data_IF_745084287891
#
_entry.id   IF_745084287891
#
_cell.length_a   1.000
_cell.length_b   1.000
_cell.length_c   1.000
_cell.angle_alpha   90.00
_cell.angle_beta   90.00
_cell.angle_gamma   90.00
#
_symmetry.space_group_name_H-M   'P 1'
#
loop_
_entity.id
_entity.type
_entity.pdbx_description
1 polymer ?
#
# COMPACT_ATOMS: atom_id res chain seq x y z
N UNK A 1 -39.59 18.65 14.87
CA UNK A 1 -39.32 17.74 15.47
C UNK A 1 -37.95 16.98 15.48
N UNK A 2 -37.33 17.15 16.62
CA UNK A 2 -35.74 17.09 16.41
C UNK A 2 -36.17 15.51 16.42
N UNK A 3 -35.10 15.52 14.78
CA UNK A 3 -34.96 13.69 14.74
C UNK A 3 -33.55 13.21 15.36
N UNK A 4 -33.14 12.10 15.66
CA UNK A 4 -32.84 11.42 17.03
C UNK A 4 -31.48 12.44 17.08
N UNK A 5 -31.58 12.34 18.14
CA UNK A 5 -29.76 12.65 18.77
C UNK A 5 -28.69 12.22 18.31
N UNK A 6 -27.65 12.96 18.09
CA UNK A 6 -26.35 12.12 16.74
C UNK A 6 -26.03 11.08 18.02
N UNK A 7 -25.40 10.44 17.55
CA UNK A 7 -24.57 9.11 18.00
C UNK A 7 -23.33 9.77 19.21
N UNK A 8 -22.98 10.55 18.81
CA UNK A 8 -22.07 11.66 19.72
C UNK A 8 -22.61 11.99 20.93
N UNK A 9 -23.51 12.28 20.64
CA UNK A 9 -24.63 13.21 22.37
C UNK A 9 -24.71 11.69 23.22
N UNK A 10 -24.87 10.68 22.21
CA UNK A 10 -25.28 9.09 23.17
C UNK A 10 -24.19 8.93 23.75
N UNK A 11 -22.57 8.69 22.98
CA UNK A 11 -21.59 8.46 23.51
C UNK A 11 -20.99 9.41 24.57
N UNK A 12 -20.91 10.46 24.42
CA UNK A 12 -21.17 11.45 25.61
C UNK A 12 -21.51 11.14 26.77
N UNK A 13 -23.11 11.03 26.45
CA UNK A 13 -23.89 10.84 28.08
C UNK A 13 -23.22 9.16 28.29
N UNK A 14 -22.61 8.31 28.01
CA UNK A 14 -22.01 7.44 28.60
C UNK A 14 -20.98 7.47 29.38
N UNK A 15 -19.96 8.88 29.36
CA UNK A 15 -18.94 9.26 29.94
C UNK A 15 -19.11 9.54 31.10
N UNK A 16 -18.77 8.24 32.39
CA UNK A 16 -18.98 8.66 33.62
C UNK A 16 -19.66 7.28 34.78
N UNK A 17 -20.18 6.81 32.93
CA UNK A 17 -21.35 5.90 33.32
C UNK A 17 -20.52 4.55 34.26
N UNK A 18 -21.24 4.09 34.81
CA UNK A 18 -21.06 2.77 35.35
C UNK A 18 -20.66 1.40 33.96
N UNK A 19 -19.79 1.03 34.44
CA UNK A 19 -19.00 -0.20 33.39
C UNK A 19 -20.46 -0.72 32.88
N UNK A 20 -21.82 -1.55 34.14
CA UNK A 20 -22.73 -2.29 33.81
C UNK A 20 -23.95 -1.55 32.75
N UNK A 21 -24.07 -0.10 32.65
CA UNK A 21 -24.85 0.69 31.72
C UNK A 21 -24.28 1.06 30.76
N UNK A 22 -23.08 0.78 30.63
CA UNK A 22 -22.24 0.74 29.15
C UNK A 22 -22.44 -0.24 28.61
N UNK A 23 -22.23 -1.73 29.43
CA UNK A 23 -22.95 -3.13 28.53
C UNK A 23 -24.03 -3.13 27.88
N UNK A 24 -24.79 -2.71 28.79
CA UNK A 24 -26.15 -2.56 28.49
C UNK A 24 -26.72 -1.85 27.40
N UNK A 25 -25.73 -0.51 27.19
CA UNK A 25 -26.17 0.30 25.77
C UNK A 25 -25.01 -0.55 24.83
N UNK A 26 -24.17 -1.09 25.00
CA UNK A 26 -23.31 -1.68 24.00
C UNK A 26 -24.05 -2.69 23.64
N UNK A 27 -24.89 -3.28 24.38
CA UNK A 27 -25.99 -4.38 23.51
C UNK A 27 -26.89 -3.95 23.07
N UNK A 28 -28.03 -3.01 23.23
CA UNK A 28 -28.83 -2.43 22.73
C UNK A 28 -28.26 -1.88 21.28
N UNK A 29 -27.15 -1.30 21.25
CA UNK A 29 -26.48 -0.57 19.85
C UNK A 29 -26.28 -2.04 18.95
N UNK A 30 -25.68 -3.05 19.70
CA UNK A 30 -25.84 -4.68 18.96
C UNK A 30 -26.45 -5.21 18.75
N UNK A 31 -27.91 -5.30 19.00
CA UNK A 31 -29.06 -5.43 18.93
C UNK A 31 -29.89 -4.67 17.47
N UNK A 32 -29.55 -3.51 17.75
CA UNK A 32 -30.04 -2.16 16.74
C UNK A 32 -29.34 -2.20 15.05
N UNK A 33 -28.28 -3.08 15.81
CA UNK A 33 -27.46 -3.24 14.34
C UNK A 33 -27.84 -4.55 13.75
N UNK A 34 -28.29 -5.58 14.54
CA UNK A 34 -28.63 -7.33 14.36
C UNK A 34 -27.48 -7.53 14.36
N UNK A 35 -26.40 -7.61 15.48
CA UNK A 35 -25.06 -8.05 15.72
C UNK A 35 -25.53 -8.81 16.75
N UNK A 36 -26.12 -8.77 17.81
CA UNK A 36 -26.28 -9.51 19.09
C UNK A 36 -27.98 -9.55 19.63
N UNK A 37 -28.38 -10.45 20.65
CA UNK A 37 -29.78 -10.42 21.03
C UNK A 37 -29.56 -9.41 22.28
N UNK A 38 -30.67 -9.00 22.62
CA UNK A 38 -31.05 -8.13 23.73
C UNK A 38 -31.21 -8.46 25.28
N UNK A 39 -30.78 -9.68 25.07
CA UNK A 39 -29.95 -10.29 26.27
C UNK A 39 -28.49 -10.49 25.96
N UNK A 40 -27.60 -10.83 24.86
CA UNK A 40 -26.17 -11.08 25.19
C UNK A 40 -25.07 -9.93 25.75
N UNK A 41 -25.34 -10.09 26.83
CA UNK A 41 -24.35 -9.28 27.27
C UNK A 41 -23.20 -10.03 27.57
N UNK A 42 -23.31 -11.50 27.68
CA UNK A 42 -22.26 -12.13 27.73
C UNK A 42 -20.78 -11.83 26.08
N UNK A 43 -21.84 -11.44 25.20
CA UNK A 43 -20.63 -11.46 23.75
C UNK A 43 -20.11 -10.15 24.09
N UNK A 44 -20.83 -8.87 24.82
CA UNK A 44 -20.08 -8.11 25.07
C UNK A 44 -18.90 -7.69 25.91
N UNK A 45 -18.96 -8.82 26.47
CA UNK A 45 -18.33 -8.90 28.14
C UNK A 45 -17.45 -9.73 27.76
N UNK A 46 -17.09 -10.54 26.81
CA UNK A 46 -16.10 -11.78 26.69
C UNK A 46 -16.15 -12.82 26.95
N UNK A 47 -17.41 -13.24 27.60
CA UNK A 47 -17.83 -14.67 28.40
C UNK A 47 -18.59 -15.63 27.58
N UNK A 48 -18.84 -15.45 26.49
CA UNK A 48 -19.41 -16.16 25.73
C UNK A 48 -18.73 -17.13 25.21
N UNK A 49 -19.36 -18.45 25.10
CA UNK A 49 -18.33 -19.73 24.13
C UNK A 49 -17.78 -18.73 23.40
N UNK A 50 -16.17 -19.86 22.55
CA UNK A 50 -15.33 -19.33 21.91
C UNK A 50 -16.06 -19.28 20.23
N UNK A 51 -17.26 -20.40 20.11
CA UNK A 51 -17.57 -20.03 18.72
C UNK A 51 -19.17 -19.12 18.85
N UNK A 52 -19.52 -18.34 19.44
CA UNK A 52 -20.16 -17.67 19.59
C UNK A 52 -19.36 -16.23 19.68
N UNK A 53 -18.30 -16.24 20.59
CA UNK A 53 -17.88 -14.74 20.00
C UNK A 53 -16.77 -14.73 18.96
N UNK A 54 -16.58 -15.99 18.49
CA UNK A 54 -15.94 -15.89 17.06
C UNK A 54 -17.25 -15.38 16.13
N UNK A 55 -18.12 -15.84 16.24
CA UNK A 55 -19.57 -15.59 15.20
C UNK A 55 -19.83 -14.01 15.13
N UNK A 56 -19.56 -13.67 16.31
CA UNK A 56 -20.07 -12.10 16.67
C UNK A 56 -18.90 -11.31 16.02
N UNK A 57 -17.91 -11.62 15.82
CA UNK A 57 -16.48 -11.07 15.32
C UNK A 57 -16.63 -11.03 13.97
N UNK A 58 -17.16 -12.26 13.60
CA UNK A 58 -17.47 -12.19 11.90
C UNK A 58 -18.22 -11.19 11.37
N UNK A 59 -19.46 -11.14 12.32
CA UNK A 59 -20.66 -10.74 11.96
C UNK A 59 -20.28 -9.05 11.63
N UNK A 60 -19.13 -8.60 13.18
CA UNK A 60 -18.94 -7.40 12.46
C UNK A 60 -17.97 -6.55 11.58
N UNK A 61 -17.11 -7.73 11.71
CA UNK A 61 -16.28 -6.98 10.45
C UNK A 61 -17.28 -7.14 8.56
N UNK A 62 -18.54 -8.35 9.22
CA UNK A 62 -18.99 -8.13 7.69
C UNK A 62 -19.63 -7.03 7.35
N UNK A 63 -20.40 -6.36 8.64
CA UNK A 63 -21.21 -5.42 8.91
C UNK A 63 -20.22 -3.77 8.38
N UNK A 64 -18.99 -4.00 9.16
CA UNK A 64 -17.67 -2.99 8.88
C UNK A 64 -17.35 -2.56 7.32
N UNK A 65 -17.24 -3.89 6.31
CA UNK A 65 -17.40 -4.09 5.30
C UNK A 65 -18.20 -3.54 4.28
N UNK A 66 -19.68 -3.67 4.65
CA UNK A 66 -20.67 -3.33 4.43
C UNK A 66 -20.61 -1.66 4.06
N UNK A 67 -20.65 -1.23 5.42
CA UNK A 67 -20.44 0.30 5.21
C UNK A 67 -19.71 0.49 4.68
N UNK A 68 -18.17 0.32 4.38
CA UNK A 68 -17.51 0.56 3.06
C UNK A 68 -17.38 0.35 1.83
N UNK A 69 -18.11 -0.03 1.41
CA UNK A 69 -18.91 -0.41 0.23
C UNK A 69 -19.53 0.70 -0.19
N UNK A 70 -21.05 0.59 0.93
CA UNK A 70 -22.11 1.69 0.94
C UNK A 70 -21.59 3.18 0.97
N UNK A 71 -20.82 3.77 0.73
CA UNK A 71 -20.12 5.04 1.21
C UNK A 71 -20.14 5.33 -0.62
N UNK A 72 -20.29 4.86 -1.25
CA UNK A 72 -20.00 4.52 -3.10
C UNK A 72 -21.67 5.48 -3.59
N UNK A 73 -22.32 5.52 -3.07
CA UNK A 73 -23.31 6.24 -3.67
C UNK A 73 -24.48 6.92 -2.77
N UNK A 74 -24.67 8.20 -2.57
CA UNK A 74 -25.40 8.45 -2.46
C UNK A 74 -25.18 10.17 -2.97
N UNK A 75 -25.54 11.01 -3.67
CA UNK A 75 -25.52 12.19 -4.31
C UNK A 75 -26.31 13.21 -3.74
N UNK A 76 -25.56 14.20 -2.77
CA UNK A 76 -26.21 15.36 -2.15
C UNK A 76 -25.19 16.67 -1.86
N UNK A 77 -24.14 16.61 -2.10
CA UNK A 77 -23.10 17.74 -2.07
C UNK A 77 -22.71 17.82 -3.48
N UNK A 78 -23.62 18.73 -4.25
CA UNK A 78 -23.02 19.45 -5.23
C UNK A 78 -23.31 21.11 -5.56
N UNK A 79 -23.64 21.76 -4.42
CA UNK A 79 -24.06 22.99 -4.61
C UNK A 79 -23.11 23.50 -3.83
N UNK A 80 -22.62 22.89 -2.57
CA UNK A 80 -21.05 23.48 -2.05
C UNK A 80 -19.60 23.40 -2.30
N UNK A 81 -19.89 22.63 -3.57
CA UNK A 81 -18.60 22.42 -3.97
C UNK A 81 -18.11 23.77 -4.78
N UNK A 82 -19.17 24.31 -5.72
CA UNK A 82 -18.85 25.35 -6.56
C UNK A 82 -18.62 26.82 -5.84
N UNK A 83 -19.01 27.24 -4.73
CA UNK A 83 -18.40 28.31 -3.64
C UNK A 83 -17.25 28.18 -3.73
N UNK A 84 -17.29 26.70 -2.88
CA UNK A 84 -15.32 26.32 -2.87
C UNK A 84 -14.36 26.54 -3.31
N UNK A 85 -14.85 26.26 -5.21
CA UNK A 85 -13.91 26.00 -5.65
C UNK A 85 -13.48 27.18 -6.56
N UNK A 86 -14.49 28.81 -6.64
CA UNK A 86 -14.40 29.69 -6.79
C UNK A 86 -13.32 30.92 -5.89
N UNK A 87 -13.53 30.54 -4.40
CA UNK A 87 -12.81 30.54 -3.28
C UNK A 87 -11.36 30.34 -3.27
N UNK A 88 -11.06 28.79 -4.05
CA UNK A 88 -9.80 28.49 -3.94
C UNK A 88 -9.14 28.89 -5.09
N UNK A 89 -9.86 28.90 -6.39
CA UNK A 89 -9.31 29.56 -7.22
C UNK A 89 -8.61 31.09 -6.90
N UNK A 90 -9.53 31.85 -6.31
CA UNK A 90 -8.68 33.06 -5.63
C UNK A 90 -7.64 33.65 -5.14
N UNK A 91 -8.28 32.28 -3.77
CA UNK A 91 -6.40 32.22 -2.62
C UNK A 91 -5.31 31.78 -3.55
N UNK A 92 -5.66 30.77 -4.57
CA UNK A 92 -4.40 30.21 -5.50
C UNK A 92 -3.63 31.20 -6.06
N UNK A 93 -4.58 32.32 -6.89
CA UNK A 93 -3.90 33.47 -7.83
C UNK A 93 -3.60 34.24 -6.94
N UNK A 94 -3.77 34.48 -5.65
CA UNK A 94 -3.18 35.61 -4.48
C UNK A 94 -2.00 34.56 -4.44
N UNK A 95 -1.83 33.54 -3.65
CA UNK A 95 -0.77 33.19 -3.26
C UNK A 95 0.54 32.82 -4.83
N UNK A 96 0.20 32.16 -6.35
CA UNK A 96 0.91 32.41 -6.87
C UNK A 96 1.10 34.06 -7.76
N UNK A 97 0.70 35.53 -7.25
CA UNK A 97 0.77 36.39 -7.44
C UNK A 97 1.62 37.21 -6.52
N UNK A 98 1.92 36.32 -5.34
CA UNK A 98 2.55 37.08 -4.08
C UNK A 98 4.33 36.83 -4.42
N UNK A 99 5.00 37.60 -4.49
CA UNK A 99 6.60 37.80 -4.86
C UNK A 99 7.28 36.95 -3.83
N UNK A 100 6.47 36.58 -2.44
CA UNK A 100 6.57 35.70 -1.11
C UNK A 100 6.84 33.74 -2.02
N UNK A 101 5.95 33.80 -2.68
CA UNK A 101 6.53 32.45 -3.29
C UNK A 101 7.68 31.76 -3.89
N UNK A 102 8.35 33.15 -4.49
CA UNK A 102 9.29 32.63 -5.69
C UNK A 102 10.74 32.85 -4.13
N UNK A 103 10.18 33.00 -2.83
CA UNK A 103 11.35 33.27 -1.87
C UNK A 103 11.21 32.07 -1.20
N UNK A 104 10.08 31.47 -1.35
CA UNK A 104 9.67 30.37 -0.63
C UNK A 104 9.95 28.94 -1.52
N UNK A 105 9.87 29.06 -3.05
CA UNK A 105 10.63 28.26 -3.22
C UNK A 105 11.94 28.03 -3.38
N UNK A 106 12.56 29.45 -3.66
CA UNK A 106 14.05 29.50 -3.72
C UNK A 106 14.87 30.08 -2.28
N UNK A 107 14.77 29.34 -1.21
CA UNK A 107 15.62 29.81 -0.14
C UNK A 107 16.66 29.85 -0.18
N UNK A 108 17.25 30.95 -0.49
CA UNK A 108 18.84 30.91 0.11
C UNK A 108 19.35 30.33 1.16
N UNK A 109 19.43 28.95 1.24
CA UNK A 109 19.91 28.16 2.40
C UNK A 109 21.52 27.75 2.11
N UNK A 110 22.24 28.72 3.27
CA UNK A 110 23.12 28.13 3.79
C UNK A 110 22.79 27.57 5.14
N UNK A 111 22.98 26.47 4.94
CA UNK A 111 21.61 25.51 6.38
C UNK A 111 22.99 25.33 7.25
N UNK A 112 23.83 25.75 7.40
CA UNK A 112 25.14 25.34 7.90
C UNK A 112 25.40 26.35 9.63
N UNK A 113 25.76 26.42 10.57
CA UNK A 113 26.30 27.36 11.81
C UNK A 113 27.61 26.87 11.17
N UNK A 114 28.08 27.75 10.48
CA UNK A 114 29.65 28.53 10.56
C UNK A 114 30.87 27.92 11.39
N UNK A 115 30.63 27.44 12.42
CA UNK A 115 31.33 26.40 13.14
C UNK A 115 31.74 24.84 12.82
N UNK A 116 31.16 24.23 11.52
CA UNK A 116 30.97 23.34 11.06
C UNK A 116 31.04 22.87 9.71
N UNK A 117 31.68 23.61 9.18
CA UNK A 117 31.68 23.42 7.79
C UNK A 117 33.39 23.19 7.58
N UNK A 118 34.42 22.77 8.12
CA UNK A 118 35.74 22.29 8.44
C UNK A 118 35.53 20.58 8.40
N UNK A 119 34.67 20.09 9.07
CA UNK A 119 34.16 18.67 8.97
C UNK A 119 33.78 17.67 7.80
N UNK A 120 32.95 18.66 7.15
CA UNK A 120 31.71 18.19 6.20
C UNK A 120 32.91 18.14 5.14
N UNK A 121 33.81 19.17 4.63
CA UNK A 121 34.44 19.00 3.46
C UNK A 121 35.70 17.96 3.32
N UNK A 122 35.68 16.86 4.17
CA UNK A 122 36.85 15.52 4.45
C UNK A 122 35.92 14.52 4.19
N UNK A 123 34.38 14.36 4.09
CA UNK A 123 33.25 13.50 3.89
C UNK A 123 32.63 13.02 3.17
N UNK A 124 32.58 14.13 1.97
CA UNK A 124 31.71 14.39 0.64
C UNK A 124 31.91 12.68 0.03
N UNK A 125 32.92 12.15 0.17
CA UNK A 125 33.27 10.92 -0.76
C UNK A 125 32.42 9.26 -0.20
N UNK A 126 32.30 9.11 0.89
CA UNK A 126 31.73 7.39 1.60
C UNK A 126 30.77 7.37 2.30
N UNK A 127 29.71 8.21 1.95
CA UNK A 127 28.59 7.77 2.56
C UNK A 127 27.51 7.29 1.44
N UNK A 128 27.83 6.22 1.14
CA UNK A 128 26.96 5.17 0.22
C UNK A 128 27.48 3.89 1.07
N UNK A 129 26.74 3.50 2.97
CA UNK A 129 26.37 2.73 3.47
C UNK A 129 25.16 3.21 4.45
N UNK A 130 24.73 1.95 5.10
CA UNK A 130 24.03 2.09 5.87
C UNK A 130 24.90 2.39 6.90
N UNK A 131 24.40 2.97 8.67
CA UNK A 131 24.80 3.66 9.25
C UNK A 131 25.45 2.41 10.27
N UNK A 132 26.87 2.40 10.98
CA UNK A 132 27.41 1.07 11.58
C UNK A 132 26.86 1.44 12.72
N UNK A 133 26.27 1.90 13.32
CA UNK A 133 26.00 1.69 15.04
C UNK A 133 24.50 1.02 14.54
N UNK A 134 23.60 1.37 13.87
CA UNK A 134 22.34 0.62 13.84
C UNK A 134 22.93 -0.78 13.22
N UNK A 135 23.63 -1.13 12.65
CA UNK A 135 24.11 -2.55 12.09
C UNK A 135 24.44 -3.78 13.35
N UNK A 136 25.53 -2.81 14.31
CA UNK A 136 25.90 -3.40 15.31
C UNK A 136 24.91 -3.72 16.36
N UNK A 137 24.12 -3.15 16.74
CA UNK A 137 22.98 -3.35 17.58
C UNK A 137 22.46 -4.23 17.13
N UNK A 138 21.60 -4.44 15.86
CA UNK A 138 20.91 -5.67 15.40
C UNK A 138 21.45 -6.83 15.30
N UNK A 139 22.54 -6.66 15.48
CA UNK A 139 23.74 -7.69 15.23
C UNK A 139 24.00 -8.33 16.56
N UNK A 140 23.91 -7.56 17.70
CA UNK A 140 23.97 -7.77 19.68
C UNK A 140 22.65 -8.50 19.36
N UNK A 141 21.23 -7.86 19.28
CA UNK A 141 20.15 -8.41 19.54
C UNK A 141 20.13 -10.34 18.78
N UNK A 142 20.55 -10.02 17.41
CA UNK A 142 20.73 -11.24 16.85
C UNK A 142 21.21 -12.55 17.62
N UNK A 143 22.59 -11.61 18.09
CA UNK A 143 23.44 -13.04 18.48
C UNK A 143 22.57 -13.16 20.00
N UNK A 144 22.19 -12.50 21.09
CA UNK A 144 21.29 -12.63 22.41
C UNK A 144 20.15 -13.33 22.04
N UNK A 145 19.04 -13.25 20.70
CA UNK A 145 18.06 -14.26 20.38
C UNK A 145 19.00 -15.82 20.37
N UNK A 146 19.90 -15.73 19.27
CA UNK A 146 20.47 -17.38 19.15
C UNK A 146 20.88 -17.98 20.82
N UNK A 147 21.44 -17.18 21.80
CA UNK A 147 21.48 -18.09 23.19
C UNK A 147 20.31 -18.14 23.56
N UNK A 148 19.52 -17.35 23.63
CA UNK A 148 18.25 -17.54 24.16
C UNK A 148 17.72 -18.79 23.87
N UNK A 149 17.62 -19.13 22.38
CA UNK A 149 17.21 -20.38 21.91
C UNK A 149 18.30 -21.56 21.85
N UNK A 150 19.34 -21.49 21.89
CA UNK A 150 20.07 -22.12 22.06
C UNK A 150 20.24 -22.65 23.67
N UNK A 151 19.74 -21.72 24.55
CA UNK A 151 19.53 -22.28 26.09
C UNK A 151 18.29 -23.30 26.07
N UNK A 152 17.02 -22.65 25.79
CA UNK A 152 15.86 -23.23 25.68
C UNK A 152 15.81 -24.77 25.28
N UNK A 153 16.74 -25.00 23.47
CA UNK A 153 17.12 -26.52 23.33
C UNK A 153 17.70 -27.39 24.37
N UNK A 154 18.52 -26.79 25.39
CA UNK A 154 19.43 -27.27 26.08
C UNK A 154 18.59 -27.81 27.32
N UNK A 155 17.62 -26.93 27.69
CA UNK A 155 16.48 -27.34 28.96
C UNK A 155 15.86 -28.70 28.65
N UNK A 156 15.30 -27.97 26.99
CA UNK A 156 14.28 -29.32 26.65
C UNK A 156 14.98 -30.70 26.56
N UNK A 157 16.37 -30.76 25.76
CA UNK A 157 17.36 -31.88 26.47
C UNK A 157 17.17 -32.45 27.56
N UNK A 158 18.13 -31.56 28.53
CA UNK A 158 17.49 -32.03 29.92
C UNK A 158 16.34 -32.33 30.35
N UNK A 159 15.22 -32.15 30.50
CA UNK A 159 14.36 -32.44 30.33
C UNK A 159 13.51 -34.08 30.06
N UNK A 160 13.87 -33.78 28.72
CA UNK A 160 14.16 -35.34 28.53
C UNK A 160 14.62 -36.14 28.84
N UNK A 161 16.34 -35.62 28.83
CA UNK A 161 16.91 -36.44 29.79
C UNK A 161 17.04 -37.52 30.94
N UNK A 162 16.39 -36.23 31.86
CA UNK A 162 15.89 -36.84 33.31
C UNK A 162 14.48 -37.31 32.63
N UNK A 163 13.21 -37.39 32.41
CA UNK A 163 11.86 -37.91 32.37
C UNK A 163 12.61 -39.45 31.72
N UNK A 164 13.48 -39.71 31.31
CA UNK A 164 14.11 -41.06 30.71
C UNK A 164 14.61 -41.59 31.71
N UNK A 165 15.47 -40.62 32.57
CA UNK A 165 16.30 -41.85 33.92
C UNK A 165 15.20 -41.97 35.01
N UNK A 166 14.07 -40.97 35.43
CA UNK A 166 12.69 -41.77 35.82
C UNK A 166 12.05 -42.93 35.37
N UNK A 167 12.13 -43.34 34.04
CA UNK A 167 11.25 -44.26 33.71
C UNK A 167 12.44 -45.61 34.09
N UNK A 168 13.80 -45.65 33.82
CA UNK A 168 14.58 -46.50 34.09
C UNK A 168 15.33 -47.15 34.99
N UNK A 169 15.09 -46.54 36.24
CA UNK A 169 15.74 -47.05 37.95
C UNK A 169 15.23 -46.22 39.03
N UNK A 170 14.78 -47.80 40.06
CA UNK A 170 14.51 -47.06 41.33
C UNK A 170 15.41 -47.31 42.20
N UNK A 171 17.15 -47.51 41.88
CA UNK A 171 17.68 -47.46 42.94
C UNK A 171 19.05 -46.50 42.48
N UNK A 172 19.08 -45.36 42.20
CA UNK A 172 20.66 -44.68 42.76
C UNK A 172 20.54 -42.98 42.67
N UNK A 173 20.62 -42.70 43.86
CA UNK A 173 21.35 -41.33 44.15
C UNK A 173 20.04 -39.99 44.78
N UNK A 174 19.46 -40.31 46.14
CA UNK A 174 18.60 -39.44 46.52
C UNK A 174 19.35 -37.78 46.70
N UNK A 175 20.99 -37.71 46.42
CA UNK A 175 21.56 -36.70 46.62
C UNK A 175 21.40 -35.99 45.30
N UNK A 176 21.47 -36.66 44.13
CA UNK A 176 21.53 -35.87 42.49
C UNK A 176 20.36 -35.20 42.07
N UNK A 177 19.34 -35.67 43.09
CA UNK A 177 17.95 -35.35 42.59
C UNK A 177 17.55 -34.04 43.45
N UNK A 178 18.04 -33.84 44.75
CA UNK A 178 18.12 -32.50 45.58
C UNK A 178 19.20 -31.67 44.62
N UNK A 179 20.38 -31.75 44.32
CA UNK A 179 20.79 -30.80 43.87
C UNK A 179 20.36 -30.50 42.38
N UNK A 180 19.87 -31.09 41.83
CA UNK A 180 19.60 -31.02 40.70
C UNK A 180 18.09 -30.10 40.40
N UNK A 181 17.35 -30.10 41.55
CA UNK A 181 15.98 -29.80 42.17
C UNK A 181 16.34 -28.23 42.86
N UNK A 182 17.24 -27.95 42.99
CA UNK A 182 18.12 -26.80 44.26
C UNK A 182 18.84 -25.72 42.72
N UNK A 183 19.45 -26.73 41.84
CA UNK A 183 20.01 -25.75 40.60
C UNK A 183 18.86 -24.93 39.89
N UNK A 184 17.53 -26.04 39.30
CA UNK A 184 16.48 -25.38 38.46
C UNK A 184 15.71 -24.31 39.55
N UNK A 185 15.37 -24.68 40.75
CA UNK A 185 14.83 -23.62 41.83
C UNK A 185 16.00 -21.82 41.58
N UNK A 186 17.32 -22.40 41.35
CA UNK A 186 18.25 -21.14 40.99
C UNK A 186 18.05 -20.51 39.91
N UNK A 187 17.73 -21.64 38.92
CA UNK A 187 17.96 -20.79 37.72
C UNK A 187 16.13 -20.30 37.22
N UNK A 188 15.14 -20.86 37.83
CA UNK A 188 14.31 -20.26 37.96
C UNK A 188 13.64 -19.02 38.49
N UNK A 189 14.85 -18.87 39.37
CA UNK A 189 14.75 -17.66 40.40
C UNK A 189 15.80 -16.52 39.99
N UNK A 190 16.64 -16.77 39.22
CA UNK A 190 17.90 -15.85 38.30
C UNK A 190 16.67 -15.31 36.77
N UNK A 191 15.88 -16.57 36.43
CA UNK A 191 14.97 -16.02 35.18
C UNK A 191 13.86 -14.98 35.84
N UNK A 192 13.43 -14.99 36.82
CA UNK A 192 12.47 -14.22 37.43
C UNK A 192 13.05 -13.24 37.57
N UNK A 193 14.43 -12.68 37.71
CA UNK A 193 14.78 -11.40 38.50
C UNK A 193 15.21 -10.77 37.09
N UNK A 194 15.31 -11.77 35.92
CA UNK A 194 15.63 -11.14 34.94
C UNK A 194 14.19 -10.21 34.04
N UNK A 195 13.29 -11.20 34.05
CA UNK A 195 12.20 -10.54 33.86
C UNK A 195 11.91 -9.34 34.63
N UNK A 196 11.95 -9.71 36.16
CA UNK A 196 11.52 -8.21 36.63
C UNK A 196 12.24 -7.11 36.35
N UNK A 197 13.36 -7.14 36.30
CA UNK A 197 14.22 -5.95 35.61
C UNK A 197 14.09 -5.68 34.37
N UNK A 198 13.90 -6.47 33.27
CA UNK A 198 13.70 -6.25 32.05
C UNK A 198 12.28 -5.31 32.29
N UNK A 199 11.13 -5.52 32.81
CA UNK A 199 9.56 -4.89 33.18
C UNK A 199 10.18 -3.28 33.91
N UNK A 200 10.73 -3.49 34.45
CA UNK A 200 11.60 -2.09 35.39
C UNK A 200 12.14 -0.95 34.06
N UNK A 201 13.40 -1.67 33.42
CA UNK A 201 13.47 -0.96 32.17
C UNK A 201 12.85 -0.98 31.16
N UNK A 202 11.99 -1.65 31.04
CA UNK A 202 10.75 -1.12 30.13
C UNK A 202 10.13 0.12 30.62
N UNK A 203 9.23 -0.19 32.12
CA UNK A 203 8.64 1.12 32.85
C UNK A 203 9.17 2.25 32.50
N UNK A 204 10.24 2.27 33.08
CA UNK A 204 11.46 2.82 33.57
C UNK A 204 12.14 3.99 32.45
N UNK A 205 12.36 3.36 31.56
CA UNK A 205 13.26 4.43 29.76
C UNK A 205 12.67 4.31 28.63
N UNK A 206 11.79 2.55 28.62
CA UNK A 206 11.76 2.22 27.41
C UNK A 206 10.28 2.37 27.14
N UNK A 207 9.48 2.57 27.69
CA UNK A 207 8.02 3.00 27.94
C UNK A 207 7.65 3.89 27.33
N UNK A 208 8.30 5.32 27.35
CA UNK A 208 8.09 6.52 27.27
C UNK A 208 8.16 6.08 25.62
N UNK A 209 9.07 6.06 25.36
CA UNK A 209 9.28 5.49 24.18
C UNK A 209 8.47 4.95 23.00
N UNK A 210 8.08 3.85 23.74
CA UNK A 210 6.67 2.74 22.92
C UNK A 210 5.54 3.94 23.58
N UNK A 211 5.29 5.04 23.71
CA UNK A 211 4.15 5.57 24.10
C UNK A 211 4.05 7.08 22.88
N UNK A 212 4.82 6.98 22.66
CA UNK A 212 5.23 8.56 21.38
C UNK A 212 3.57 8.20 20.66
N UNK A 213 2.69 9.03 20.97
CA UNK A 213 1.65 9.37 19.70
C UNK A 213 2.39 8.69 18.15
N UNK A 214 1.93 7.86 17.29
CA UNK A 214 2.76 8.16 15.71
C UNK A 214 2.72 9.37 15.62
N UNK A 215 4.26 10.00 14.93
CA UNK A 215 4.26 11.30 14.53
C UNK A 215 2.98 11.61 13.56
N UNK A 216 3.03 13.00 13.56
CA UNK A 216 1.68 13.87 13.08
C UNK A 216 2.21 13.95 11.52
N UNK A 217 2.03 12.81 10.82
CA UNK A 217 2.24 12.79 9.09
C UNK A 217 1.24 14.33 8.66
N UNK A 218 1.92 15.02 8.39
CA UNK A 218 1.11 16.37 7.53
C UNK A 218 0.10 15.49 7.00
N UNK A 219 -0.74 16.61 6.55
CA UNK A 219 -1.68 15.98 5.95
C UNK A 219 -1.88 16.23 4.64
N UNK A 220 -0.33 16.46 3.47
CA UNK A 220 -0.16 16.82 2.76
C UNK A 220 0.49 15.63 1.75
N UNK A 221 0.29 13.72 2.36
CA UNK A 221 1.04 13.14 2.08
C UNK A 221 -0.29 12.26 0.85
N UNK A 222 -1.23 12.32 1.15
CA UNK A 222 -2.51 12.35 -0.25
C UNK A 222 -2.41 12.82 -1.41
N UNK A 223 -2.14 14.25 -1.09
CA UNK A 223 -1.89 15.45 -1.71
C UNK A 223 -0.52 15.04 -2.87
N UNK A 224 0.57 14.95 -2.03
CA UNK A 224 2.12 14.52 -2.75
C UNK A 224 1.86 13.29 -3.58
N UNK A 225 1.24 11.86 -3.13
CA UNK A 225 0.96 10.89 -3.50
C UNK A 225 0.08 11.01 -4.95
N UNK A 226 -1.72 11.87 -5.29
CA UNK A 226 -2.15 11.95 -5.82
C UNK A 226 -1.53 13.11 -6.78
N UNK A 227 0.03 13.88 -6.93
CA UNK A 227 0.37 14.69 -7.55
C UNK A 227 1.70 14.07 -8.40
N UNK A 228 2.38 12.68 -7.67
CA UNK A 228 3.32 11.77 -7.83
C UNK A 228 2.47 10.60 -9.07
N UNK A 229 1.36 9.91 -8.31
CA UNK A 229 0.62 9.37 -9.38
C UNK A 229 0.06 10.23 -10.66
N UNK A 230 -0.45 11.46 -10.76
CA UNK A 230 -0.29 12.30 -11.99
C UNK A 230 0.23 12.57 -12.45
N UNK A 231 1.48 12.92 -12.34
CA UNK A 231 3.02 13.07 -13.06
C UNK A 231 3.45 11.88 -13.78
N UNK A 232 3.35 11.06 -12.70
CA UNK A 232 3.38 9.24 -13.32
C UNK A 232 2.57 9.00 -15.08
N UNK A 233 1.20 9.18 -14.49
CA UNK A 233 0.28 8.56 -15.87
C UNK A 233 0.66 9.74 -16.81
N UNK A 234 1.06 11.11 -16.53
CA UNK A 234 1.30 11.88 -17.71
C UNK A 234 2.52 11.41 -18.46
N UNK A 235 3.64 10.84 -17.98
CA UNK A 235 4.93 10.97 -17.94
C UNK A 235 4.69 9.37 -19.30
N UNK A 236 3.49 8.31 -18.79
CA UNK A 236 3.19 7.16 -19.23
C UNK A 236 2.45 7.77 -20.27
N UNK A 237 1.47 8.55 -20.28
CA UNK A 237 0.96 8.68 -21.88
C UNK A 237 1.66 9.42 -22.52
N UNK A 238 2.85 10.56 -22.46
CA UNK A 238 3.94 10.96 -23.47
C UNK A 238 4.35 9.78 -23.86
N UNK A 239 5.02 8.76 -23.59
CA UNK A 239 5.83 7.60 -23.78
C UNK A 239 5.45 7.11 -24.99
N UNK A 240 3.94 6.71 -24.66
CA UNK A 240 2.91 6.23 -25.28
C UNK A 240 2.48 7.35 -26.98
N UNK A 241 2.46 7.89 -26.58
CA UNK A 241 2.62 9.04 -27.90
C UNK A 241 3.17 9.18 -28.60
N UNK A 242 5.06 9.39 -28.03
CA UNK A 242 6.26 9.03 -28.57
C UNK A 242 6.41 8.17 -29.58
N UNK A 243 5.68 6.41 -28.84
CA UNK A 243 6.08 5.13 -29.30
C UNK A 243 4.89 5.34 -30.64
N UNK A 244 3.64 6.03 -30.52
CA UNK A 244 2.78 5.94 -31.61
C UNK A 244 3.26 6.97 -32.84
N UNK A 245 3.96 7.76 -32.27
CA UNK A 245 4.56 9.21 -33.27
C UNK A 245 5.23 7.97 -34.47
N UNK A 246 6.08 7.14 -33.21
CA UNK A 246 7.31 6.60 -34.51
C UNK A 246 7.07 5.45 -35.82
N UNK A 247 5.59 4.79 -34.66
CA UNK A 247 4.95 3.65 -35.48
C UNK A 247 4.01 4.25 -36.47
N UNK A 248 3.52 5.68 -36.51
CA UNK A 248 2.82 6.10 -37.51
C UNK A 248 4.15 6.87 -39.03
N UNK A 249 5.14 7.35 -38.01
CA UNK A 249 6.45 7.50 -39.28
C UNK A 249 6.80 6.08 -40.04
N UNK A 250 6.96 5.29 -39.22
CA UNK A 250 7.15 3.97 -40.02
C UNK A 250 6.32 3.43 -40.96
N UNK A 251 5.18 3.50 -40.36
CA UNK A 251 3.58 3.52 -41.65
C UNK A 251 3.80 4.14 -42.75
N UNK A 252 4.25 5.71 -42.17
CA UNK A 252 4.37 6.46 -43.36
C UNK A 252 5.74 5.94 -44.33
N UNK A 253 6.20 5.78 -44.07
CA UNK A 253 7.81 5.20 -44.85
C UNK A 253 7.73 3.77 -45.32
N UNK A 254 7.07 2.67 -44.83
CA UNK A 254 6.20 1.90 -46.02
C UNK A 254 5.24 1.82 -46.95
N UNK A 255 4.48 2.38 -46.37
CA UNK A 255 3.12 3.24 -47.61
C UNK A 255 4.35 3.78 -48.73
N UNK A 256 5.20 4.85 -48.21
CA UNK A 256 6.45 5.58 -49.47
C UNK A 256 6.84 4.40 -50.45
N UNK A 257 7.79 3.88 -49.58
CA UNK A 257 8.08 2.47 -50.74
C UNK A 257 7.55 1.95 -51.23
N UNK A 258 6.44 1.68 -50.76
CA UNK A 258 5.26 0.80 -51.52
C UNK A 258 4.55 1.70 -52.60
N UNK A 259 4.49 2.92 -52.67
CA UNK A 259 4.47 3.74 -53.78
C UNK A 259 5.64 3.84 -54.85
N UNK A 260 6.68 3.92 -54.52
CA UNK A 260 7.86 3.24 -55.51
C UNK A 260 7.87 2.43 -55.66
N UNK A 261 7.71 1.41 -55.37
CA UNK A 261 7.32 -0.02 -55.75
C UNK A 261 6.21 -0.36 -57.16
N UNK A 262 6.38 -0.88 -58.25
CA UNK A 262 5.35 -1.06 -58.79
C UNK A 262 4.46 -2.09 -58.43
N UNK A 263 3.53 -1.72 -58.11
CA UNK A 263 2.34 -3.08 -57.41
C UNK A 263 2.55 -4.17 -58.25
N UNK A 264 2.95 -5.42 -58.20
CA UNK A 264 3.01 -6.45 -59.41
C UNK A 264 2.10 -7.56 -58.36
N UNK A 265 0.48 -7.19 -59.22
CA UNK A 265 -0.69 -7.89 -59.10
C UNK A 265 -0.06 -9.02 -59.96
N UNK A 266 0.11 -10.29 -59.54
CA UNK A 266 0.06 -11.82 -60.44
C UNK A 266 0.41 -11.57 -61.14
N UNK A 267 1.31 -12.89 -61.77
CA UNK A 267 2.18 -13.45 -62.54
C UNK A 267 1.39 -13.73 -64.06
N UNK A 268 -0.07 -13.29 -63.87
CA UNK A 268 -0.24 -14.17 -65.55
C UNK A 268 -1.42 -13.53 -66.43
N UNK A 269 -1.40 -12.19 -65.89
CA UNK A 269 -2.14 -11.12 -67.12
C UNK A 269 -1.42 -9.97 -67.41
N UNK A 270 -0.96 -9.62 -68.58
CA UNK A 270 0.33 -8.82 -69.65
C UNK A 270 -0.69 -7.93 -69.50
N UNK A 271 -0.83 -7.02 -68.15
CA UNK A 271 -1.28 -5.42 -67.98
C UNK A 271 -0.97 -4.60 -69.54
N UNK A 272 -1.60 -4.74 -69.95
CA UNK A 272 -1.75 -3.86 -71.10
C UNK A 272 -1.95 -2.17 -70.51
N UNK A 273 -0.81 -1.57 -70.76
CA UNK A 273 -1.38 0.21 -70.64
C UNK A 273 -3.30 0.19 -70.67
N UNK A 274 -3.60 1.41 -70.18
CA UNK A 274 -4.62 2.01 -70.90
C UNK A 274 -4.72 2.67 -71.94
N UNK A 275 -3.45 3.23 -72.53
CA UNK A 275 -3.10 3.42 -73.78
C UNK A 275 -2.95 2.50 -74.80
N UNK A 276 -2.32 1.43 -74.49
CA UNK A 276 -2.98 0.07 -75.52
C UNK A 276 -4.13 -0.27 -76.02
N UNK A 277 -4.60 -0.21 -74.74
CA UNK A 277 -6.55 -0.75 -74.85
C UNK A 277 -7.18 0.17 -75.77
N UNK A 278 -7.06 1.85 -75.54
CA UNK A 278 -7.56 2.89 -76.24
C UNK A 278 -7.55 2.65 -77.77
N UNK A 279 -5.76 2.31 -78.13
CA UNK A 279 -5.58 2.00 -79.43
C UNK A 279 -6.07 0.70 -80.12
N UNK A 280 -6.21 -0.66 -79.48
CA UNK A 280 -6.53 -2.07 -79.64
C UNK A 280 -8.42 -2.06 -80.28
N UNK A 281 -9.10 -0.50 -79.29
CA UNK A 281 -10.32 -0.25 -79.55
C UNK A 281 -10.62 0.54 -80.65
N UNK A 282 -9.44 1.85 -80.76
CA UNK A 282 -9.26 2.19 -82.32
C UNK A 282 -9.43 1.37 -83.42
N UNK A 283 -8.36 0.69 -83.02
CA UNK A 283 -7.68 0.12 -84.60
C UNK A 283 -8.95 -1.02 -84.68
N UNK A 284 -9.55 -1.34 -83.83
CA UNK A 284 -11.34 -2.32 -84.19
C UNK A 284 -12.06 -1.67 -84.75
N UNK A 285 -12.45 -0.19 -84.18
CA UNK A 285 -12.92 0.67 -84.56
C UNK A 285 -12.86 0.81 -86.00
N UNK A 286 -11.88 0.97 -86.58
CA UNK A 286 -11.39 1.01 -87.41
C UNK A 286 -11.69 -0.05 -88.86
N UNK A 287 -11.40 -1.12 -88.36
CA UNK A 287 -11.53 -2.29 -88.79
C UNK A 287 -13.14 -2.35 -89.36
N UNK A 288 -14.42 -1.83 -88.25
CA UNK A 288 -15.42 -2.11 -88.53
C UNK A 288 -15.96 -0.96 -89.27
N UNK A 289 -15.50 0.45 -89.53
CA UNK A 289 -16.31 1.86 -90.17
C UNK A 289 -15.46 1.17 -92.00
N UNK A 290 -14.06 0.41 -92.14
CA UNK A 290 -13.29 0.13 -93.36
C UNK A 290 -14.20 -1.28 -93.87
N UNK A 291 -15.00 -2.21 -93.26
CA UNK A 291 -16.26 -2.86 -93.43
C UNK A 291 -17.52 -2.36 -93.54
N UNK A 292 -18.06 -1.02 -93.31
CA UNK A 292 -18.62 -1.10 -93.43
C UNK A 292 -18.87 0.24 -94.98
N UNK A 293 -17.48 0.51 -95.29
CA UNK A 293 -17.34 1.12 -96.58
C UNK A 293 -17.14 0.06 -97.47
N UNK A 294 -16.85 -1.52 -97.64
CA UNK A 294 -16.51 -2.44 -98.44
C UNK A 294 -17.89 -2.67 -98.61
N UNK A 295 -19.47 -2.48 -98.06
CA UNK A 295 -20.63 -3.27 -98.20
C UNK A 295 -21.33 -2.24 -99.20
N UNK A 296 -20.76 -0.95 -99.68
CA UNK A 296 -21.37 -0.25 -100.75
C UNK A 296 -20.90 0.09 -101.98
N UNK A 297 -20.10 -0.76 -102.60
CA UNK A 297 -19.58 -1.06 -103.75
C UNK A 297 -20.15 -2.35 -104.28
#
# INVERSE_FOLDING_TARGET
MKVCPSMQDKFSTLKGAPVEAKIQEMVKLGYELMLCAPDDQELVKGCASARKQLQFMGQMLDAVQSLVVGRSSYPSVKEDFEDNAEKNEGMLEELFSGVHLEMLLSPKSDPWPLDMQPVLENQGDDWQGPDPLARSEKEKVAELARQLQDGAARLWALRAESLEQHKAGEAVGGADTSMLEQKLHLVISDFHQLVLAFIQAYDNELGECCQRPAPDLHPCGPIVQAVCQTLTSCSQLLKAVVELMDASAEAMDVVQRQEREPICWDSSSSVMSLATKIEELTQKYQVFIDSLHEGEG
#
